data_IF_521736818928
#
_entry.id   IF_521736818928
#
_cell.length_a   1.000
_cell.length_b   1.000
_cell.length_c   1.000
_cell.angle_alpha   90.00
_cell.angle_beta   90.00
_cell.angle_gamma   90.00
#
_symmetry.space_group_name_H-M   'P 1'
#
loop_
_entity.id
_entity.type
_entity.pdbx_description
1 polymer ?
#
# COMPACT_ATOMS: atom_id res chain seq x y z
N UNK A 1 6.66 -2.45 6.01
CA UNK A 1 5.74 -1.52 4.93
C UNK A 1 7.14 -0.51 4.38
N UNK A 2 7.13 -0.37 3.25
CA UNK A 2 7.88 0.33 2.61
C UNK A 2 7.68 1.98 1.98
N UNK A 3 6.71 2.19 2.16
CA UNK A 3 5.81 3.31 1.95
C UNK A 3 5.77 4.34 3.11
N UNK A 4 5.94 3.86 4.17
CA UNK A 4 6.22 4.54 5.84
C UNK A 4 7.91 4.99 5.91
N UNK A 5 8.75 3.86 5.56
CA UNK A 5 10.00 3.77 5.82
C UNK A 5 10.74 5.03 4.79
N UNK A 6 10.14 5.09 3.61
CA UNK A 6 10.42 6.00 2.00
C UNK A 6 9.80 7.17 2.48
N UNK A 7 9.04 7.65 3.82
CA UNK A 7 8.94 9.31 3.65
C UNK A 7 6.99 9.21 3.14
N UNK A 8 7.19 8.46 2.28
CA UNK A 8 5.89 8.60 1.48
C UNK A 8 4.44 8.50 2.11
N UNK A 9 4.25 7.76 3.40
CA UNK A 9 2.98 8.01 4.61
C UNK A 9 3.25 9.53 5.22
N UNK A 10 2.33 9.99 4.77
CA UNK A 10 2.47 11.36 6.06
C UNK A 10 1.02 11.50 6.54
N UNK A 11 1.23 12.31 7.59
CA UNK A 11 -0.25 12.57 8.15
C UNK A 11 -0.27 14.17 8.33
N UNK A 12 -1.20 14.61 7.62
CA UNK A 12 -0.32 16.12 7.68
C UNK A 12 -1.24 17.29 8.81
N UNK A 13 -0.18 17.97 9.16
CA UNK A 13 -0.49 18.91 10.45
C UNK A 13 -0.62 18.02 11.49
N UNK A 14 -0.03 16.50 11.79
CA UNK A 14 -0.41 15.61 13.00
C UNK A 14 1.11 15.83 13.56
N UNK A 15 1.42 15.76 14.82
CA UNK A 15 2.83 15.88 15.22
C UNK A 15 3.48 14.40 15.28
N UNK A 16 4.47 13.98 14.47
CA UNK A 16 5.17 12.45 14.33
C UNK A 16 5.08 11.99 15.77
N UNK A 17 5.47 12.63 16.86
CA UNK A 17 5.40 12.30 18.15
C UNK A 17 4.09 10.66 18.60
N UNK A 18 2.85 11.76 18.00
CA UNK A 18 1.35 11.20 18.16
C UNK A 18 1.25 9.93 17.27
N UNK A 19 1.58 10.10 15.67
CA UNK A 19 1.42 9.36 14.75
C UNK A 19 2.47 7.95 14.82
N UNK A 20 3.58 8.08 15.49
CA UNK A 20 5.00 7.06 15.53
C UNK A 20 4.39 5.84 16.28
N UNK A 21 3.82 5.43 17.37
CA UNK A 21 3.54 4.35 17.64
C UNK A 21 2.53 3.53 16.38
N UNK A 22 1.74 4.42 15.65
CA UNK A 22 0.63 3.49 14.77
C UNK A 22 1.74 3.12 13.92
N UNK A 23 2.81 4.19 13.45
CA UNK A 23 3.63 3.99 12.47
C UNK A 23 4.42 2.72 12.44
N UNK A 24 4.85 2.13 13.25
CA UNK A 24 5.69 1.13 14.38
C UNK A 24 4.57 -0.36 13.79
N UNK A 25 3.30 0.18 14.29
CA UNK A 25 2.83 -1.21 13.60
C UNK A 25 2.81 -1.04 12.35
N UNK A 26 1.89 -0.23 12.13
CA UNK A 26 2.11 -0.77 10.03
C UNK A 26 3.13 -0.92 9.67
N UNK A 27 4.31 -0.12 9.99
CA UNK A 27 5.84 -0.23 9.27
C UNK A 27 6.10 -2.13 9.27
N UNK A 28 5.15 -2.71 10.39
CA UNK A 28 5.64 -4.48 10.04
C UNK A 28 4.19 -4.95 9.11
N UNK A 29 3.68 -4.41 8.51
CA UNK A 29 2.60 -5.00 7.64
C UNK A 29 3.45 -5.01 6.01
N UNK A 30 2.73 -5.64 4.97
CA UNK A 30 3.21 -6.17 3.91
C UNK A 30 2.74 -4.85 2.82
N UNK A 31 1.81 -4.22 3.37
CA UNK A 31 1.58 -3.31 2.53
C UNK A 31 0.66 -3.93 0.80
N UNK A 32 0.19 -4.76 0.99
CA UNK A 32 -0.89 -5.47 0.31
C UNK A 32 -2.24 -5.43 0.44
N UNK A 33 -3.17 -5.47 -0.56
CA UNK A 33 -4.71 -5.18 -0.10
C UNK A 33 -5.26 -5.21 -0.83
N UNK A 34 -6.64 -6.17 -0.80
CA UNK A 34 -7.93 -5.86 -1.64
C UNK A 34 -8.78 -5.03 -2.07
N UNK A 35 -8.53 -4.27 -2.64
CA UNK A 35 -9.50 -2.99 -3.81
C UNK A 35 -10.18 -3.17 -4.08
N UNK A 36 -11.92 -2.78 -3.91
CA UNK A 36 -13.09 -2.78 -4.66
C UNK A 36 -12.87 -1.68 -5.93
N UNK A 37 -12.31 -0.67 -5.36
CA UNK A 37 -12.29 0.36 -6.50
C UNK A 37 -11.20 0.83 -7.26
N UNK A 38 -11.63 0.54 -8.35
CA UNK A 38 -10.70 1.02 -9.72
C UNK A 38 -10.48 2.03 -9.98
N UNK A 39 -9.69 2.80 -9.59
CA UNK A 39 -10.04 4.74 -9.56
C UNK A 39 -10.15 5.21 -11.00
N UNK A 40 -9.05 4.59 -11.85
CA UNK A 40 -8.63 4.43 -13.13
C UNK A 40 -9.60 3.64 -14.02
N UNK A 41 -10.57 3.16 -13.91
CA UNK A 41 -12.11 2.87 -14.58
C UNK A 41 -12.64 3.71 -14.87
N UNK A 42 -12.98 4.88 -14.19
CA UNK A 42 -13.71 6.26 -13.91
C UNK A 42 -14.98 5.72 -13.18
N UNK A 43 -15.42 4.72 -12.73
CA UNK A 43 -16.57 4.68 -12.06
C UNK A 43 -17.01 5.63 -10.59
N UNK A 44 -17.97 5.95 -10.51
CA UNK A 44 -18.42 6.56 -9.69
C UNK A 44 -18.50 5.91 -8.38
N UNK A 45 -18.89 4.86 -8.57
CA UNK A 45 -18.76 4.17 -6.71
C UNK A 45 -17.95 3.44 -6.86
N UNK A 46 -17.10 3.17 -5.84
CA UNK A 46 -15.96 1.42 -5.42
C UNK A 46 -16.46 0.19 -5.78
N UNK A 47 -17.02 -0.01 -6.57
CA UNK A 47 -17.50 -0.90 -7.09
C UNK A 47 -16.94 -1.95 -8.03
N UNK A 48 -16.88 -3.02 -8.14
CA UNK A 48 -16.05 -3.81 -9.03
C UNK A 48 -15.51 -5.48 -8.75
N UNK A 49 -14.43 -5.72 -9.43
CA UNK A 49 -14.09 -7.45 -8.80
C UNK A 49 -12.94 -6.41 -7.41
N UNK A 50 -13.02 -7.40 -6.61
CA UNK A 50 -11.48 -7.28 -6.43
C UNK A 50 -10.19 -7.00 -6.50
N UNK A 51 -9.15 -6.37 -6.33
CA UNK A 51 -7.80 -6.07 -7.38
C UNK A 51 -6.98 -6.56 -6.44
N UNK A 52 -5.75 -6.50 -6.37
CA UNK A 52 -4.92 -7.14 -5.95
C UNK A 52 -4.12 -5.94 -6.13
N UNK A 53 -4.03 -4.90 -4.66
CA UNK A 53 -3.61 -3.61 -4.75
C UNK A 53 -2.26 -3.92 -3.79
N UNK A 54 -1.09 -3.32 -4.19
CA UNK A 54 0.15 -2.72 -3.25
C UNK A 54 0.65 -1.53 -2.85
N UNK A 55 1.09 -1.07 -1.86
CA UNK A 55 1.68 0.29 -1.83
C UNK A 55 2.73 0.69 -2.60
N UNK A 56 3.17 1.62 -2.90
CA UNK A 56 4.32 1.80 -3.68
C UNK A 56 5.86 1.19 -3.06
N UNK A 57 6.92 0.69 -3.69
CA UNK A 57 7.81 0.02 -4.41
C UNK A 57 9.10 0.87 -4.56
N UNK A 58 10.25 0.46 -4.61
CA UNK A 58 11.36 1.01 -5.01
C UNK A 58 11.49 0.48 -6.27
N UNK A 59 10.96 -0.58 -6.95
CA UNK A 59 11.06 -1.16 -8.21
C UNK A 59 10.33 -0.50 -9.39
N UNK A 60 10.60 -0.22 -10.27
CA UNK A 60 10.44 0.47 -11.34
C UNK A 60 8.40 0.78 -11.42
N UNK A 61 8.17 0.02 -11.41
CA UNK A 61 6.68 -0.33 -11.43
C UNK A 61 5.55 0.24 -10.26
N UNK A 62 6.51 0.11 -9.25
CA UNK A 62 5.85 0.68 -7.93
C UNK A 62 6.32 1.86 -7.31
N UNK A 63 7.23 2.53 -8.13
CA UNK A 63 7.38 4.05 -7.94
C UNK A 63 6.54 4.76 -7.92
N UNK A 64 6.62 6.22 -6.71
CA UNK A 64 5.47 7.33 -6.68
C UNK A 64 5.97 8.30 -7.87
N UNK A 65 5.23 8.76 -8.72
CA UNK A 65 5.92 10.20 -9.64
C UNK A 65 6.31 11.61 -8.95
N UNK A 66 7.91 11.50 -8.75
CA UNK A 66 8.55 12.18 -7.97
C UNK A 66 7.53 13.80 -8.16
N UNK A 67 7.46 14.18 -9.30
CA UNK A 67 6.80 15.25 -9.51
C UNK A 67 5.44 15.50 -7.74
N UNK A 68 4.58 14.62 -8.09
CA UNK A 68 3.69 14.49 -7.02
C UNK A 68 3.63 14.21 -5.76
N UNK A 69 5.37 13.85 -5.77
CA UNK A 69 5.87 13.89 -4.22
C UNK A 69 6.54 15.29 -3.44
N UNK A 70 6.71 15.83 -4.48
CA UNK A 70 7.40 17.59 -4.76
C UNK A 70 6.08 18.13 -4.49
N UNK A 71 5.01 18.31 -5.02
CA UNK A 71 4.06 19.13 -4.73
C UNK A 71 3.45 19.15 -3.61
N UNK A 72 3.30 17.73 -2.99
CA UNK A 72 2.76 17.38 -1.56
C UNK A 72 3.68 18.02 -0.82
N UNK A 73 5.08 18.08 -0.64
CA UNK A 73 5.93 18.42 0.21
C UNK A 73 5.88 20.00 0.29
N UNK A 74 5.63 20.49 -0.84
CA UNK A 74 5.63 22.10 -0.79
C UNK A 74 3.95 22.35 -0.31
N UNK A 75 2.37 21.71 -0.92
CA UNK A 75 1.23 22.05 -0.03
C UNK A 75 1.19 22.34 1.74
N UNK A 76 2.41 21.12 1.87
CA UNK A 76 2.32 20.81 3.43
C UNK A 76 3.50 21.38 4.14
N UNK A 77 4.70 22.24 3.66
CA UNK A 77 5.87 22.77 4.05
C UNK A 77 6.14 21.21 4.88
N UNK A 78 6.96 20.09 3.89
CA UNK A 78 7.41 18.90 4.70
C UNK A 78 8.13 18.54 3.92
N UNK A 79 9.57 17.44 4.27
CA UNK A 79 10.25 17.31 3.62
C UNK A 79 10.53 15.81 3.99
N UNK A 80 10.28 15.11 2.61
CA UNK A 80 10.39 13.27 2.31
C UNK A 80 11.52 13.31 2.45
N UNK A 81 12.58 13.44 2.55
CA UNK A 81 13.94 12.75 3.18
C UNK A 81 14.03 13.04 4.38
N UNK A 82 13.43 14.30 4.83
CA UNK A 82 13.80 14.55 6.62
C UNK A 82 13.26 13.27 7.53
N UNK A 83 11.64 12.93 6.56
CA UNK A 83 10.55 11.56 7.05
C UNK A 83 11.20 10.28 6.67
N UNK A 84 12.02 10.44 5.85
CA UNK A 84 12.95 8.87 5.46
C UNK A 84 14.27 8.50 6.65
N UNK A 85 14.94 10.11 6.85
CA UNK A 85 15.73 9.90 7.31
C UNK A 85 15.44 9.59 9.52
N UNK A 86 14.19 10.62 10.17
CA UNK A 86 13.21 9.95 11.26
C UNK A 86 12.79 8.48 11.48
N UNK A 87 12.69 7.97 10.07
CA UNK A 87 12.14 6.75 10.20
C UNK A 87 13.07 5.57 9.61
N UNK A 88 13.93 5.61 10.05
CA UNK A 88 15.40 5.07 8.95
C UNK A 88 14.87 3.52 10.44
N UNK A 89 14.74 3.91 11.95
CA UNK A 89 14.95 3.36 13.00
C UNK A 89 13.68 2.16 12.90
N UNK A 90 12.51 2.17 12.56
CA UNK A 90 11.32 1.52 12.07
C UNK A 90 11.68 0.10 11.83
N UNK A 91 11.45 -0.68 12.80
CA UNK A 91 11.60 -2.36 12.36
C UNK A 91 10.60 -2.63 11.15
N UNK A 92 11.33 -3.16 10.32
CA UNK A 92 10.17 -3.64 9.19
C UNK A 92 10.87 -5.24 9.17
N UNK A 93 9.62 -6.24 9.09
CA UNK A 93 9.68 -7.62 9.45
C UNK A 93 10.52 -8.09 8.16
N UNK A 94 11.69 -9.26 8.76
CA UNK A 94 12.69 -9.59 8.15
C UNK A 94 12.56 -10.39 6.88
N UNK A 95 13.36 -10.30 5.59
CA UNK A 95 12.73 -11.31 4.69
C UNK A 95 12.00 -12.73 4.56
N UNK A 96 12.42 -13.36 5.75
CA UNK A 96 12.19 -14.63 6.04
C UNK A 96 11.05 -14.84 6.44
N UNK A 97 10.39 -13.63 6.81
CA UNK A 97 9.05 -14.14 7.80
C UNK A 97 7.72 -13.48 6.41
N UNK A 98 7.98 -13.08 5.34
CA UNK A 98 7.03 -12.95 4.07
C UNK A 98 7.02 -14.29 3.24
N UNK A 99 6.00 -14.21 2.69
CA UNK A 99 6.12 -15.60 1.69
C UNK A 99 6.55 -15.03 0.14
N UNK A 100 7.28 -15.97 0.11
CA UNK A 100 8.13 -16.07 -1.30
C UNK A 100 7.33 -15.77 -2.42
N UNK A 101 6.17 -16.24 -2.35
CA UNK A 101 5.11 -16.29 -3.80
C UNK A 101 4.41 -14.43 -3.60
N UNK A 102 4.37 -13.89 -2.69
CA UNK A 102 4.38 -12.71 -1.77
C UNK A 102 4.39 -11.51 -3.40
N UNK A 103 5.72 -11.72 -3.33
CA UNK A 103 6.23 -10.57 -4.29
C UNK A 103 6.71 -11.29 -5.76
N UNK A 104 6.10 -12.56 -6.03
CA UNK A 104 6.16 -13.07 -7.79
C UNK A 104 6.10 -11.92 -8.36
N UNK A 105 4.97 -11.10 -8.81
CA UNK A 105 5.69 -10.10 -9.64
C UNK A 105 6.59 -9.30 -9.72
N UNK A 106 7.31 -9.08 -8.70
CA UNK A 106 9.20 -8.54 -9.04
C UNK A 106 10.16 -9.17 -10.10
N UNK A 107 9.70 -10.15 -9.55
CA UNK A 107 10.47 -11.05 -10.91
C UNK A 107 10.16 -11.48 -12.63
N UNK A 108 8.50 -11.76 -12.45
CA UNK A 108 7.68 -12.04 -13.41
C UNK A 108 6.69 -11.73 -13.93
N UNK A 109 6.55 -10.19 -13.67
CA UNK A 109 6.00 -9.26 -14.14
C UNK A 109 4.52 -9.66 -13.93
N UNK A 110 3.80 -10.52 -13.60
CA UNK A 110 2.61 -11.27 -13.49
C UNK A 110 2.29 -11.04 -11.95
N UNK A 111 1.04 -10.69 -11.69
CA UNK A 111 -0.15 -10.64 -10.59
C UNK A 111 -1.16 -11.62 -10.98
N UNK A 112 -2.10 -11.56 -9.50
CA UNK A 112 -3.15 -12.41 -9.53
C UNK A 112 -4.46 -11.56 -9.80
N UNK A 113 -4.88 -11.88 -10.94
CA UNK A 113 -6.09 -11.35 -11.22
C UNK A 113 -7.51 -12.06 -11.17
N UNK A 114 -8.40 -11.03 -10.52
CA UNK A 114 -9.73 -11.79 -10.48
C UNK A 114 -10.64 -11.73 -11.42
N UNK A 115 -11.21 -12.80 -11.90
CA UNK A 115 -12.24 -12.82 -12.53
C UNK A 115 -14.07 -12.69 -12.04
N UNK A 116 -14.65 -12.52 -12.32
CA UNK A 116 -16.14 -12.28 -11.71
C UNK A 116 -16.80 -13.38 -12.95
N UNK A 117 -17.59 -13.67 -12.33
CA UNK A 117 -18.64 -14.90 -12.94
C UNK A 117 -19.78 -14.90 -12.16
N UNK A 118 -21.06 -14.95 -13.25
CA UNK A 118 -22.28 -14.81 -12.84
C UNK A 118 -22.34 -16.28 -12.35
N UNK A 119 -22.83 -16.27 -11.16
CA UNK A 119 -23.09 -17.65 -10.47
C UNK A 119 -25.03 -17.39 -9.69
N UNK A 120 -25.68 -18.86 -9.06
CA UNK A 120 -26.41 -18.80 -8.31
C UNK A 120 -26.48 -18.29 -6.93
N UNK A 121 -26.57 -17.32 -6.25
CA UNK A 121 -26.46 -16.87 -4.91
C UNK A 121 -26.97 -17.86 -3.94
N UNK A 122 -25.95 -18.58 -3.43
CA UNK A 122 -26.46 -19.57 -2.10
C UNK A 122 -26.97 -18.58 -1.30
N UNK A 123 -28.31 -19.05 -1.28
CA UNK A 123 -29.32 -18.64 0.22
C UNK A 123 -28.99 -19.15 1.35
N UNK A 124 -27.66 -19.90 1.64
CA UNK A 124 -27.47 -20.49 2.83
C UNK A 124 -26.30 -20.60 2.86
N UNK A 125 -25.04 -20.22 3.63
CA UNK A 125 -24.26 -20.50 3.80
C UNK A 125 -24.06 -21.48 4.86
N UNK A 126 -23.27 -22.82 5.15
CA UNK A 126 -23.34 -23.49 5.90
C UNK A 126 -22.27 -22.83 6.57
N UNK A 127 -22.41 -22.19 8.04
CA UNK A 127 -21.32 -21.87 8.84
C UNK A 127 -20.69 -22.64 9.64
N UNK A 128 -19.22 -22.99 9.34
CA UNK A 128 -18.71 -23.70 10.32
C UNK A 128 -18.93 -23.96 11.67
#
# INVERSE_FOLDING_TARGET
>A
MHEIKSGLWVNPRVPEMVVRPELENLAKTYGKFWCTWQTDRGDKLPMGPPALMMSPQELDLGIVKLDLVKKRDDKYNISTEALKSSRAELAVPEPELMNPQADYWKQHGKGFAIEVEKTEMKKITAFP
#
